data_IF_886432903883
#
_entry.id   IF_886432903883
#
_cell.length_a   1.000
_cell.length_b   1.000
_cell.length_c   1.000
_cell.angle_alpha   90.00
_cell.angle_beta   90.00
_cell.angle_gamma   90.00
#
_symmetry.space_group_name_H-M   'P 1'
#
loop_
_entity.id
_entity.type
_entity.pdbx_description
1 polymer ?
#
# COMPACT_ATOMS: atom_id res chain seq x y z
N UNK A 1 0.23 -37.32 -16.75
CA UNK A 1 -0.90 -37.55 -16.51
C UNK A 1 -0.89 -36.60 -15.10
N UNK A 2 -1.29 -35.85 -14.22
CA UNK A 2 -1.27 -34.35 -13.73
C UNK A 2 -0.32 -34.43 -12.64
N UNK A 3 0.28 -33.95 -11.96
CA UNK A 3 0.76 -33.95 -10.69
C UNK A 3 0.32 -32.99 -10.15
N UNK A 4 -0.19 -33.09 -8.47
CA UNK A 4 -0.84 -32.04 -8.41
C UNK A 4 0.16 -31.26 -7.05
N UNK A 5 -0.25 -29.85 -8.00
CA UNK A 5 0.79 -28.88 -7.16
C UNK A 5 0.00 -28.73 -5.71
N UNK A 6 0.81 -29.01 -4.51
CA UNK A 6 0.86 -28.40 -3.35
C UNK A 6 0.45 -27.38 -3.24
N UNK A 7 -0.32 -26.53 -2.50
CA UNK A 7 -0.25 -25.22 -1.72
C UNK A 7 0.62 -25.05 -0.87
N UNK A 8 1.17 -23.12 -0.88
CA UNK A 8 2.48 -23.26 -0.77
C UNK A 8 1.87 -22.32 0.93
N UNK A 9 1.04 -22.91 2.18
CA UNK A 9 0.76 -22.39 2.61
C UNK A 9 -0.21 -23.33 3.56
N UNK A 10 -0.14 -23.63 4.80
CA UNK A 10 -1.34 -24.19 6.14
C UNK A 10 -1.72 -22.63 7.19
N UNK A 11 -2.82 -22.84 6.92
CA UNK A 11 -2.78 -21.93 7.93
C UNK A 11 -2.17 -22.04 9.82
N UNK A 12 -1.88 -21.43 10.00
CA UNK A 12 -1.05 -21.69 11.50
C UNK A 12 -2.13 -21.63 12.27
N UNK A 13 -2.27 -23.01 13.05
CA UNK A 13 -3.23 -23.22 14.04
C UNK A 13 -2.60 -22.55 15.72
N UNK A 14 -3.04 -21.95 16.21
CA UNK A 14 -2.56 -20.95 17.48
C UNK A 14 -1.97 -22.68 18.48
N UNK A 15 -0.89 -22.98 19.01
CA UNK A 15 -0.74 -23.78 20.47
C UNK A 15 0.87 -23.15 20.37
N UNK A 16 0.88 -22.27 21.45
CA UNK A 16 1.95 -22.04 22.34
C UNK A 16 1.76 -21.49 23.73
N UNK A 17 1.37 -21.48 24.46
CA UNK A 17 1.40 -22.06 25.75
C UNK A 17 2.20 -23.12 26.86
N UNK A 18 3.27 -22.81 27.23
CA UNK A 18 4.05 -23.88 28.29
C UNK A 18 5.13 -23.49 28.29
N UNK A 19 5.57 -22.32 29.18
CA UNK A 19 6.89 -22.06 30.47
C UNK A 19 8.13 -23.02 29.98
N UNK A 20 9.11 -22.17 30.74
CA UNK A 20 9.38 -21.88 32.37
C UNK A 20 10.31 -20.62 32.82
N UNK A 21 9.58 -20.10 33.66
CA UNK A 21 10.88 -19.48 34.94
C UNK A 21 11.98 -19.24 34.47
N UNK A 22 13.11 -18.18 34.60
CA UNK A 22 14.48 -17.69 35.21
C UNK A 22 14.20 -16.51 36.10
N UNK A 23 15.36 -16.73 37.35
CA UNK A 23 15.26 -16.03 38.30
C UNK A 23 16.09 -14.58 38.19
N UNK A 24 15.91 -14.37 39.52
CA UNK A 24 16.47 -12.63 39.47
C UNK A 24 17.70 -12.98 40.50
N UNK A 25 18.86 -11.85 40.15
CA UNK A 25 19.55 -11.40 41.27
C UNK A 25 19.88 -10.49 41.23
N UNK A 26 20.42 -9.63 42.03
CA UNK A 26 21.37 -8.58 41.84
C UNK A 26 21.65 -7.04 41.92
N UNK A 27 21.05 -6.20 42.69
CA UNK A 27 21.05 -4.82 43.13
C UNK A 27 22.00 -3.80 42.73
N UNK A 28 21.60 -2.51 42.93
CA UNK A 28 21.88 -1.14 42.82
C UNK A 28 22.80 -0.66 42.00
N UNK A 29 22.51 0.52 42.07
CA UNK A 29 22.25 2.09 42.23
C UNK A 29 22.18 3.04 41.80
N UNK A 30 21.32 4.00 42.78
CA UNK A 30 20.50 5.68 42.02
C UNK A 30 21.61 6.53 42.17
N UNK A 31 21.85 7.30 41.53
CA UNK A 31 21.20 8.88 42.37
C UNK A 31 20.58 9.69 41.22
N UNK A 32 19.77 10.60 42.27
CA UNK A 32 18.49 11.33 42.50
C UNK A 32 19.21 12.72 41.47
N UNK A 33 18.17 13.42 40.57
CA UNK A 33 17.85 14.69 40.45
C UNK A 33 16.38 14.69 40.11
N UNK A 34 16.25 16.16 41.38
CA UNK A 34 14.77 16.13 41.10
C UNK A 34 15.09 18.00 40.53
N UNK A 35 13.81 17.88 39.70
CA UNK A 35 13.58 19.28 39.28
C UNK A 35 12.02 19.14 38.96
N UNK A 36 11.34 20.14 39.72
CA UNK A 36 9.66 20.25 39.29
C UNK A 36 9.17 21.49 38.82
N UNK A 37 8.44 21.34 37.97
CA UNK A 37 7.52 22.53 37.24
C UNK A 37 6.42 21.99 36.69
N UNK A 38 5.09 21.47 37.20
CA UNK A 38 3.92 22.59 37.16
C UNK A 38 3.20 22.51 35.58
N UNK A 39 1.91 21.69 35.84
CA UNK A 39 1.13 21.70 35.09
C UNK A 39 0.43 22.83 34.80
N UNK A 40 -0.79 23.51 33.93
CA UNK A 40 -1.75 22.27 33.23
C UNK A 40 -2.43 21.98 31.60
N UNK A 41 -2.93 21.11 31.37
CA UNK A 41 -3.93 20.99 30.91
C UNK A 41 -4.05 19.97 30.07
N UNK A 42 -4.62 18.84 30.17
CA UNK A 42 -5.30 17.79 29.43
C UNK A 42 -6.62 17.45 29.73
N UNK A 43 -7.64 16.99 28.97
CA UNK A 43 -8.76 16.36 29.56
C UNK A 43 -8.41 14.77 28.92
N UNK A 44 -8.51 14.33 30.40
CA UNK A 44 -8.93 12.62 30.92
C UNK A 44 -9.88 12.14 29.42
N UNK A 45 -9.31 11.08 29.39
CA UNK A 45 -10.32 10.08 28.70
C UNK A 45 -10.03 8.71 29.39
N UNK A 46 -11.34 8.54 30.30
CA UNK A 46 -11.78 7.22 31.02
C UNK A 46 -10.84 5.55 30.20
N UNK A 47 -10.39 5.45 30.65
CA UNK A 47 -10.65 3.81 30.33
C UNK A 47 -11.37 3.10 31.20
N UNK A 48 -12.64 2.53 30.62
CA UNK A 48 -13.55 1.48 31.34
C UNK A 48 -13.23 0.07 30.78
N UNK A 49 -12.76 -1.05 32.00
CA UNK A 49 -12.37 -2.62 31.82
C UNK A 49 -13.60 -3.27 31.14
N UNK A 50 -13.53 -4.44 30.69
CA UNK A 50 -14.59 -5.33 30.78
C UNK A 50 -14.74 -6.39 31.82
N UNK A 51 -15.44 -7.16 31.92
CA UNK A 51 -16.35 -8.05 32.63
C UNK A 51 -16.84 -8.69 31.85
N UNK A 52 -17.37 -10.35 32.14
CA UNK A 52 -17.63 -11.49 31.13
C UNK A 52 -19.00 -11.75 31.47
N UNK A 53 -19.69 -11.92 30.25
CA UNK A 53 -21.26 -12.84 30.60
C UNK A 53 -21.32 -14.14 29.75
N UNK A 54 -21.55 -15.33 30.74
CA UNK A 54 -21.67 -16.22 30.25
C UNK A 54 -22.90 -16.72 29.82
N UNK A 55 -23.28 -17.62 29.10
CA UNK A 55 -24.13 -18.29 28.54
C UNK A 55 -24.03 -19.51 27.69
N UNK A 56 -24.08 -20.30 28.03
CA UNK A 56 -24.41 -22.11 27.41
C UNK A 56 -26.11 -21.67 26.68
N UNK A 57 -25.93 -22.01 25.62
CA UNK A 57 -26.75 -23.51 24.96
C UNK A 57 -26.65 -24.25 23.92
N UNK A 58 -26.24 -25.47 24.00
CA UNK A 58 -26.71 -26.68 23.15
C UNK A 58 -27.03 -26.67 21.61
N UNK A 59 -26.55 -27.34 20.76
CA UNK A 59 -26.65 -28.48 19.60
C UNK A 59 -27.66 -28.23 19.14
N UNK A 60 -27.68 -28.27 17.98
CA UNK A 60 -29.20 -29.24 17.05
C UNK A 60 -28.05 -29.24 15.66
N UNK A 61 -27.84 -30.97 15.63
CA UNK A 61 -27.63 -31.51 14.09
C UNK A 61 -28.83 -31.84 13.48
N UNK A 62 -28.77 -31.63 12.30
CA UNK A 62 -29.59 -32.48 11.33
C UNK A 62 -29.21 -32.13 9.49
N UNK A 63 -28.36 -33.27 9.32
CA UNK A 63 -28.20 -33.82 7.91
C UNK A 63 -29.15 -34.47 7.57
N UNK A 64 -28.99 -33.99 6.05
CA UNK A 64 -29.77 -34.54 4.40
C UNK A 64 -29.33 -33.84 3.54
N UNK A 65 -29.09 -34.34 2.51
CA UNK A 65 -28.85 -35.63 1.54
C UNK A 65 -28.64 -35.42 -0.01
N UNK A 66 -27.69 -35.89 -0.44
CA UNK A 66 -26.78 -36.08 -1.39
C UNK A 66 -28.12 -36.15 -2.33
N UNK A 67 -28.12 -35.58 -3.55
CA UNK A 67 -28.02 -36.39 -4.96
C UNK A 67 -26.99 -35.84 -6.16
N UNK A 68 -26.28 -36.61 -7.36
CA UNK A 68 -26.14 -36.18 -8.16
C UNK A 68 -27.32 -35.77 -9.74
N UNK A 69 -27.31 -35.37 -10.77
CA UNK A 69 -25.88 -35.12 -11.38
C UNK A 69 -26.71 -34.97 -12.80
N UNK A 70 -26.52 -33.75 -13.71
CA UNK A 70 -26.71 -34.51 -15.09
C UNK A 70 -25.69 -33.31 -15.81
N UNK A 71 -25.68 -33.48 -17.38
CA UNK A 71 -25.02 -32.53 -17.86
C UNK A 71 -25.53 -32.17 -19.48
N UNK A 72 -25.40 -30.88 -19.90
CA UNK A 72 -25.66 -31.03 -21.22
C UNK A 72 -25.14 -29.18 -21.58
N UNK A 73 -24.42 -28.85 -22.70
CA UNK A 73 -24.50 -27.34 -22.51
C UNK A 73 -25.75 -26.24 -23.11
N UNK A 74 -25.41 -24.80 -23.16
CA UNK A 74 -25.34 -23.93 -24.36
C UNK A 74 -24.32 -22.63 -24.72
N UNK A 75 -24.24 -22.94 -25.83
CA UNK A 75 -23.82 -21.51 -26.33
C UNK A 75 -23.83 -20.20 -25.47
N UNK A 76 -22.81 -19.36 -25.87
CA UNK A 76 -22.88 -17.90 -25.71
C UNK A 76 -24.50 -17.23 -25.97
N UNK A 77 -24.59 -16.33 -25.00
CA UNK A 77 -25.43 -14.83 -25.18
C UNK A 77 -24.56 -13.99 -24.17
N UNK A 78 -24.58 -12.83 -24.78
CA UNK A 78 -23.84 -11.42 -24.02
C UNK A 78 -25.44 -11.06 -23.22
N UNK A 79 -24.54 -10.05 -22.35
CA UNK A 79 -25.50 -9.43 -21.00
C UNK A 79 -26.58 -10.13 -20.08
N UNK A 80 -26.05 -9.92 -19.30
CA UNK A 80 -26.48 -10.15 -17.83
C UNK A 80 -26.48 -10.16 -16.50
N UNK A 81 -25.94 -8.68 -15.95
CA UNK A 81 -25.56 -7.99 -14.78
C UNK A 81 -27.07 -7.86 -14.02
N UNK A 82 -26.66 -9.27 -12.72
CA UNK A 82 -27.26 -9.77 -12.21
C UNK A 82 -27.55 -8.42 -11.08
N UNK A 83 -28.80 -7.81 -10.49
CA UNK A 83 -28.84 -5.86 -9.52
C UNK A 83 -28.34 -6.80 -8.00
N UNK A 84 -27.32 -7.39 -8.08
CA UNK A 84 -27.39 -7.66 -6.50
C UNK A 84 -25.54 -7.21 -5.89
N UNK A 85 -25.32 -5.90 -6.63
CA UNK A 85 -24.02 -5.25 -6.45
C UNK A 85 -23.92 -3.32 -6.20
N UNK A 86 -24.94 -3.58 -5.78
CA UNK A 86 -25.34 -1.50 -5.53
C UNK A 86 -25.52 -1.22 -4.06
N UNK A 87 -24.68 -1.35 -3.08
CA UNK A 87 -24.96 -0.79 -1.76
C UNK A 87 -25.06 1.15 -1.99
N UNK A 88 -26.42 1.60 -2.22
CA UNK A 88 -26.93 2.62 -2.96
C UNK A 88 -27.36 4.06 -1.77
N UNK A 89 -26.94 4.47 -1.53
CA UNK A 89 -26.70 5.91 -1.15
C UNK A 89 -27.50 7.08 -1.96
N UNK A 90 -29.14 7.25 -1.58
CA UNK A 90 -30.13 7.63 -2.43
C UNK A 90 -29.98 9.34 -2.17
N UNK A 91 -29.12 10.17 -2.61
CA UNK A 91 -29.55 11.59 -2.19
C UNK A 91 -30.77 12.16 -3.25
N UNK A 92 -31.82 12.87 -2.93
CA UNK A 92 -32.51 13.88 -3.96
C UNK A 92 -31.95 15.07 -4.48
N UNK A 93 -32.04 15.22 -5.46
CA UNK A 93 -31.98 16.58 -6.13
C UNK A 93 -32.83 16.79 -6.51
N UNK A 94 -33.26 18.38 -6.79
CA UNK A 94 -34.36 19.28 -7.64
C UNK A 94 -34.59 18.83 -8.34
N UNK A 95 -35.34 17.82 -8.44
CA UNK A 95 -36.04 17.75 -9.96
C UNK A 95 -35.73 15.88 -10.09
N UNK A 96 -36.18 15.20 -9.73
CA UNK A 96 -37.16 13.92 -9.82
C UNK A 96 -36.00 13.02 -10.30
N UNK A 97 -34.25 13.39 -10.74
CA UNK A 97 -33.98 12.21 -11.39
C UNK A 97 -32.94 12.23 -10.00
N UNK A 98 -32.88 10.41 -9.81
CA UNK A 98 -32.39 9.46 -8.84
C UNK A 98 -31.01 9.73 -9.16
N UNK A 99 -30.43 10.45 -8.84
CA UNK A 99 -28.36 10.59 -8.92
C UNK A 99 -27.91 9.11 -8.18
N UNK A 100 -27.21 8.11 -9.25
CA UNK A 100 -26.53 6.88 -8.24
C UNK A 100 -24.91 7.93 -7.57
N UNK A 101 -25.18 7.60 -6.12
CA UNK A 101 -23.85 7.82 -5.81
C UNK A 101 -22.79 6.64 -6.14
N UNK A 102 -21.59 7.46 -6.36
CA UNK A 102 -20.38 6.41 -6.72
C UNK A 102 -19.81 6.08 -5.52
N UNK A 103 -18.97 5.22 -5.67
CA UNK A 103 -17.55 4.61 -4.52
C UNK A 103 -16.36 5.79 -4.86
N UNK A 104 -16.56 6.66 -3.80
CA UNK A 104 -15.38 8.28 -3.85
C UNK A 104 -14.35 7.85 -3.14
N UNK A 105 -13.52 8.62 -3.65
CA UNK A 105 -11.79 8.70 -3.59
C UNK A 105 -11.59 9.33 -1.99
N UNK A 106 -10.69 8.99 -1.11
CA UNK A 106 -10.15 10.02 -0.23
C UNK A 106 -9.27 10.89 -0.48
N UNK A 107 -8.61 10.30 -1.21
CA UNK A 107 -7.77 11.28 -2.06
C UNK A 107 -7.92 12.28 -2.77
N UNK A 108 -7.32 13.61 -2.64
CA UNK A 108 -7.27 14.99 -3.09
C UNK A 108 -6.62 15.46 -3.96
N UNK A 109 -7.02 16.02 -5.41
CA UNK A 109 -6.36 16.54 -6.44
C UNK A 109 -5.15 17.13 -5.99
N UNK A 110 -3.86 17.17 -7.29
CA UNK A 110 -3.22 18.13 -6.36
C UNK A 110 -3.45 19.10 -6.28
N UNK A 111 -2.67 20.24 -5.71
CA UNK A 111 -2.94 21.66 -5.78
C UNK A 111 -2.46 22.53 -6.92
N UNK A 112 -2.90 23.11 -7.37
CA UNK A 112 -2.59 24.08 -8.60
C UNK A 112 -3.28 23.43 -10.08
N UNK A 113 -3.81 22.24 -10.05
CA UNK A 113 -4.41 21.71 -11.16
C UNK A 113 -6.27 21.60 -11.23
N UNK A 114 -6.72 21.26 -11.95
CA UNK A 114 -8.23 21.57 -12.19
C UNK A 114 -8.78 20.23 -10.81
N UNK A 115 -9.83 21.10 -10.15
CA UNK A 115 -10.55 20.02 -8.82
C UNK A 115 -11.56 19.35 -9.43
N UNK A 116 -11.52 18.89 -8.35
CA UNK A 116 -12.93 17.80 -8.50
C UNK A 116 -14.14 18.66 -8.59
N UNK A 117 -15.22 18.71 -9.20
CA UNK A 117 -16.25 19.55 -9.76
C UNK A 117 -17.39 19.28 -8.73
N UNK A 118 -17.38 18.76 -7.40
CA UNK A 118 -18.15 18.95 -6.59
C UNK A 118 -19.66 18.37 -7.00
N UNK A 119 -20.16 18.53 -8.22
CA UNK A 119 -21.38 18.24 -8.71
C UNK A 119 -22.17 16.51 -8.03
N UNK A 120 -23.46 16.47 -8.32
CA UNK A 120 -23.56 15.22 -7.53
C UNK A 120 -23.41 13.85 -7.97
N UNK A 121 -23.03 12.57 -7.68
CA UNK A 121 -23.01 10.90 -8.34
C UNK A 121 -21.72 11.45 -8.95
N UNK A 122 -21.47 10.52 -10.45
CA UNK A 122 -20.66 10.02 -10.81
C UNK A 122 -19.90 11.38 -11.69
N UNK A 123 -20.00 12.50 -11.38
CA UNK A 123 -19.96 14.03 -11.63
C UNK A 123 -18.84 14.59 -10.68
N UNK A 124 -19.14 14.17 -9.71
CA UNK A 124 -18.87 14.74 -8.02
C UNK A 124 -16.88 14.99 -9.04
N UNK A 125 -16.35 13.40 -9.10
CA UNK A 125 -14.88 13.73 -9.13
C UNK A 125 -14.52 13.78 -10.44
N UNK A 126 -14.05 14.39 -11.25
CA UNK A 126 -13.03 14.49 -12.29
C UNK A 126 -11.55 13.21 -12.31
N UNK A 127 -11.94 12.25 -13.77
CA UNK A 127 -11.17 11.40 -13.76
C UNK A 127 -10.02 11.74 -14.57
N UNK A 128 -8.90 11.05 -14.27
CA UNK A 128 -7.79 11.04 -14.93
C UNK A 128 -6.37 11.90 -13.98
N UNK A 129 -7.03 12.91 -13.35
CA UNK A 129 -6.23 13.68 -12.68
C UNK A 129 -5.23 13.21 -11.61
N UNK A 130 -4.30 13.56 -11.27
CA UNK A 130 -3.45 13.30 -10.34
C UNK A 130 -3.93 13.62 -8.80
N UNK A 131 -3.61 12.84 -7.65
CA UNK A 131 -4.39 12.52 -6.42
C UNK A 131 -2.86 12.71 -5.46
N UNK A 132 -3.15 13.15 -4.32
CA UNK A 132 -2.39 12.99 -3.10
C UNK A 132 -2.99 12.02 -2.10
N UNK A 133 -2.30 11.07 -1.17
CA UNK A 133 -3.44 10.88 -0.03
C UNK A 133 -3.78 11.93 0.79
N UNK A 134 -4.62 12.12 1.63
CA UNK A 134 -5.48 12.69 2.53
C UNK A 134 -4.63 12.83 3.58
N UNK A 135 -3.95 12.39 4.32
CA UNK A 135 -3.33 12.11 5.15
C UNK A 135 -4.08 11.88 6.19
N UNK A 136 -3.59 11.92 7.85
CA UNK A 136 -4.45 11.36 9.14
C UNK A 136 -4.02 12.65 9.69
N UNK A 137 -4.34 13.72 9.25
CA UNK A 137 -4.07 15.55 9.91
C UNK A 137 -3.46 16.36 8.67
N UNK A 138 -2.20 16.36 8.95
CA UNK A 138 -1.83 17.06 8.19
C UNK A 138 -1.62 16.66 6.60
N UNK A 139 -1.64 17.47 5.54
CA UNK A 139 -1.69 17.00 4.08
C UNK A 139 -0.54 16.21 3.59
N UNK A 140 -0.44 15.19 3.15
CA UNK A 140 0.93 14.32 3.11
C UNK A 140 1.37 14.57 1.20
N UNK A 141 2.63 14.94 0.98
CA UNK A 141 3.18 14.88 -0.61
C UNK A 141 3.19 13.62 -1.24
N UNK A 142 2.54 12.64 -0.24
CA UNK A 142 2.37 11.01 -0.81
C UNK A 142 1.23 10.95 -2.07
N UNK A 143 1.53 10.85 -3.49
CA UNK A 143 0.86 10.71 -4.54
C UNK A 143 0.33 9.37 -3.87
N UNK A 144 -1.18 9.54 -4.62
CA UNK A 144 -2.10 8.14 -4.46
C UNK A 144 -1.02 6.77 -4.96
N UNK A 145 -2.04 5.61 -4.80
CA UNK A 145 -1.20 4.53 -5.38
C UNK A 145 -1.61 4.24 -6.68
N UNK A 146 -2.72 4.48 -7.31
CA UNK A 146 -2.83 4.55 -8.79
C UNK A 146 -1.39 4.96 -9.68
N UNK A 147 -1.13 6.19 -9.02
CA UNK A 147 -0.17 7.51 -9.38
C UNK A 147 1.44 6.80 -9.57
N UNK A 148 1.32 6.56 -8.54
CA UNK A 148 2.79 5.42 -8.64
C UNK A 148 3.02 4.26 -9.35
N UNK A 149 1.43 3.52 -9.53
CA UNK A 149 1.96 2.57 -10.41
C UNK A 149 1.94 2.97 -11.69
N UNK A 150 1.03 3.25 -11.88
CA UNK A 150 1.41 4.31 -13.35
C UNK A 150 2.50 4.99 -13.99
N UNK A 151 3.27 5.35 -12.55
CA UNK A 151 4.87 5.74 -12.76
C UNK A 151 5.86 4.27 -13.23
N UNK A 152 5.05 3.57 -12.15
CA UNK A 152 5.57 2.17 -12.43
C UNK A 152 5.56 1.82 -13.88
N UNK A 153 4.59 1.80 -14.39
CA UNK A 153 4.43 1.10 -15.71
C UNK A 153 5.12 2.10 -16.87
N UNK A 154 5.76 2.81 -16.49
CA UNK A 154 6.55 3.66 -17.22
C UNK A 154 8.35 3.34 -17.31
N UNK A 155 8.73 3.88 -15.78
CA UNK A 155 10.11 3.58 -15.32
C UNK A 155 10.45 2.41 -15.16
N UNK A 156 9.47 1.38 -14.45
CA UNK A 156 9.73 0.30 -13.60
C UNK A 156 9.82 0.46 -12.59
N UNK A 157 9.50 -0.36 -11.68
CA UNK A 157 9.50 -0.62 -10.00
C UNK A 157 10.93 -0.52 -9.38
N UNK A 158 11.92 -0.74 -10.05
CA UNK A 158 13.31 -0.79 -8.80
C UNK A 158 13.87 -0.16 -8.60
N UNK A 159 13.27 1.27 -9.53
CA UNK A 159 13.94 2.95 -9.41
C UNK A 159 15.23 3.03 -9.35
N UNK A 160 15.44 4.54 -9.35
CA UNK A 160 16.79 4.36 -10.01
C UNK A 160 18.24 3.95 -9.62
N UNK A 161 18.47 3.35 -8.01
CA UNK A 161 19.79 3.38 -7.18
C UNK A 161 19.90 1.91 -7.91
N UNK A 162 18.49 1.00 -8.66
CA UNK A 162 18.53 -0.49 -9.02
C UNK A 162 18.96 -0.29 -10.72
N UNK A 163 18.90 0.62 -11.27
CA UNK A 163 19.04 1.11 -13.01
C UNK A 163 19.92 1.22 -12.84
N UNK A 164 21.33 1.75 -12.06
CA UNK A 164 22.68 1.63 -12.25
C UNK A 164 23.21 0.00 -12.93
N UNK A 165 22.74 -1.27 -12.27
CA UNK A 165 23.07 -2.21 -12.20
C UNK A 165 22.36 -3.04 -13.49
N UNK A 166 21.29 -2.66 -14.10
CA UNK A 166 20.11 -3.09 -14.54
C UNK A 166 20.15 -2.81 -16.22
N UNK A 167 20.25 -3.51 -16.89
CA UNK A 167 20.08 -3.51 -18.59
C UNK A 167 18.61 -2.88 -19.15
N UNK A 168 17.69 -3.44 -18.54
CA UNK A 168 16.10 -2.59 -18.96
C UNK A 168 15.59 -2.56 -17.47
N UNK A 169 14.41 -1.85 -17.63
CA UNK A 169 13.56 -1.33 -15.90
C UNK A 169 12.78 -2.78 -15.57
N UNK A 170 12.30 -2.87 -14.76
CA UNK A 170 12.05 -4.14 -14.01
C UNK A 170 10.10 -3.79 -13.92
N UNK A 171 9.57 -3.90 -14.58
CA UNK A 171 8.14 -4.49 -14.96
C UNK A 171 7.29 -5.32 -14.53
N UNK A 172 5.94 -4.54 -13.88
CA UNK A 172 4.66 -5.74 -13.37
C UNK A 172 4.06 -6.17 -14.67
N UNK A 173 4.08 -7.52 -14.69
CA UNK A 173 3.21 -7.98 -16.06
C UNK A 173 1.86 -8.26 -15.25
N UNK A 174 1.87 -8.05 -14.38
CA UNK A 174 -0.07 -7.79 -13.78
C UNK A 174 -0.39 -7.09 -13.08
N UNK A 175 -1.52 -6.70 -12.70
CA UNK A 175 -2.16 -6.15 -11.71
C UNK A 175 -3.18 -6.99 -11.25
N UNK A 176 -3.87 -7.91 -9.90
CA UNK A 176 -4.33 -8.47 -9.45
C UNK A 176 -5.42 -7.69 -8.37
N UNK A 177 -6.44 -7.54 -8.68
CA UNK A 177 -7.74 -7.02 -7.85
C UNK A 177 -8.11 -7.64 -6.77
N UNK A 178 -8.13 -8.00 -5.71
CA UNK A 178 -9.06 -8.59 -4.55
C UNK A 178 -10.68 -8.19 -5.11
N UNK A 179 -11.37 -9.14 -4.69
CA UNK A 179 -12.78 -8.81 -4.84
C UNK A 179 -13.34 -7.50 -4.15
N UNK A 180 -13.71 -6.67 -4.35
CA UNK A 180 -14.45 -5.42 -4.29
C UNK A 180 -15.05 -4.51 -5.11
N UNK A 181 -15.81 -3.59 -5.54
CA UNK A 181 -16.33 -2.74 -6.22
C UNK A 181 -15.24 -2.21 -7.39
N UNK A 182 -15.31 -2.44 -8.59
CA UNK A 182 -14.59 -2.87 -10.15
C UNK A 182 -15.50 -2.30 -10.91
N UNK A 183 -14.49 -1.21 -11.63
CA UNK A 183 -13.98 -0.86 -12.99
C UNK A 183 -13.14 -1.21 -13.67
N UNK A 184 -13.36 -1.90 -14.93
CA UNK A 184 -11.88 -2.39 -15.58
C UNK A 184 -11.42 -1.19 -16.26
N UNK A 185 -12.19 -0.04 -16.89
CA UNK A 185 -12.49 0.93 -17.46
C UNK A 185 -11.73 2.04 -16.61
N UNK A 186 -11.89 2.02 -15.15
CA UNK A 186 -11.49 2.87 -14.22
C UNK A 186 -9.61 2.30 -13.95
N UNK A 187 -9.94 1.22 -14.18
CA UNK A 187 -7.94 0.62 -13.78
C UNK A 187 -7.29 1.01 -14.66
N UNK A 188 -8.41 0.50 -15.99
CA UNK A 188 -7.44 0.85 -17.45
C UNK A 188 -6.66 2.14 -17.83
N UNK A 189 -7.78 3.35 -17.26
CA UNK A 189 -7.53 4.90 -17.29
C UNK A 189 -6.48 5.09 -16.32
N UNK A 190 -6.52 4.87 -15.21
CA UNK A 190 -5.60 4.74 -14.27
C UNK A 190 -4.11 4.43 -14.14
N UNK A 191 -3.99 2.94 -14.50
CA UNK A 191 -2.72 2.36 -14.83
C UNK A 191 -1.97 2.56 -15.68
N UNK A 192 -2.81 2.36 -17.21
CA UNK A 192 -2.04 2.67 -18.42
C UNK A 192 -2.47 3.73 -19.17
N UNK A 193 -3.82 4.31 -19.42
CA UNK A 193 -4.30 4.80 -20.50
C UNK A 193 -3.48 6.21 -20.34
N UNK A 194 -3.46 6.91 -19.13
CA UNK A 194 -2.83 8.18 -18.85
C UNK A 194 -1.21 7.94 -19.29
N UNK A 195 -0.83 7.40 -19.27
CA UNK A 195 0.31 6.87 -19.96
C UNK A 195 0.46 6.93 -21.01
N UNK A 196 -0.49 6.21 -21.95
CA UNK A 196 -0.17 5.59 -23.18
C UNK A 196 0.52 6.54 -24.57
N UNK A 197 0.26 8.11 -24.51
CA UNK A 197 0.81 8.72 -25.26
C UNK A 197 2.30 9.30 -25.03
N UNK A 198 2.46 8.49 -24.20
CA UNK A 198 4.09 8.95 -23.67
C UNK A 198 5.59 8.39 -24.55
N UNK A 199 5.90 8.91 -24.98
CA UNK A 199 6.99 9.11 -26.09
C UNK A 199 8.13 9.57 -26.25
N UNK A 200 9.27 9.29 -26.72
CA UNK A 200 10.91 9.82 -26.82
C UNK A 200 11.65 9.14 -25.71
N UNK A 201 11.23 8.21 -24.72
CA UNK A 201 11.73 7.61 -24.17
C UNK A 201 13.07 7.08 -24.04
N UNK A 202 14.50 7.59 -23.01
CA UNK A 202 15.39 6.34 -23.34
C UNK A 202 15.63 5.20 -23.99
N UNK A 203 16.48 4.61 -23.99
CA UNK A 203 16.82 2.91 -24.54
C UNK A 203 16.27 1.98 -23.18
N UNK A 204 15.47 0.86 -23.98
CA UNK A 204 14.91 0.53 -22.25
C UNK A 204 13.83 0.82 -21.20
N UNK A 205 13.79 1.66 -21.88
CA UNK A 205 12.57 2.63 -20.89
C UNK A 205 10.86 2.46 -22.07
N UNK A 206 9.94 2.31 -21.47
CA UNK A 206 8.83 2.12 -21.99
C UNK A 206 7.33 1.98 -21.37
N UNK A 207 6.21 2.46 -22.09
CA UNK A 207 5.09 2.26 -21.37
C UNK A 207 4.44 0.70 -21.68
N UNK A 208 4.48 0.21 -20.80
CA UNK A 208 4.12 -0.95 -20.40
C UNK A 208 2.50 -1.39 -20.93
N UNK A 209 2.48 -2.37 -21.46
CA UNK A 209 0.88 -3.49 -21.87
C UNK A 209 0.99 -4.11 -20.17
N UNK A 210 0.36 -3.42 -19.33
CA UNK A 210 -0.02 -4.78 -17.41
C UNK A 210 -1.26 -5.15 -17.91
N UNK A 211 -1.30 -6.54 -17.47
CA UNK A 211 -2.53 -6.94 -17.51
C UNK A 211 -3.27 -6.80 -15.90
N UNK A 212 -4.62 -5.99 -16.06
CA UNK A 212 -5.01 -6.18 -15.48
C UNK A 212 -6.41 -7.01 -15.21
N UNK A 213 -6.31 -7.78 -13.85
CA UNK A 213 -7.59 -8.78 -13.60
C UNK A 213 -8.08 -8.33 -12.56
N UNK A 214 -9.43 -8.64 -12.37
CA UNK A 214 -10.45 -8.75 -10.47
C UNK A 214 -10.07 -10.17 -10.19
N UNK A 215 -9.79 -10.81 -9.18
CA UNK A 215 -9.80 -12.24 -8.39
C UNK A 215 -11.47 -11.81 -7.64
N UNK A 216 -11.67 -13.21 -7.93
CA UNK A 216 -12.98 -13.68 -7.35
C UNK A 216 -12.67 -13.95 -5.46
N UNK A 217 -11.70 -13.66 -5.53
CA UNK A 217 -11.10 -14.57 -3.78
C UNK A 217 -11.49 -13.16 -3.36
N UNK A 218 -12.68 -13.42 -2.74
CA UNK A 218 -13.12 -12.95 -0.95
C UNK A 218 -12.46 -13.06 0.16
N UNK A 219 -11.61 -11.61 0.21
CA UNK A 219 -10.91 -11.30 1.88
C UNK A 219 -11.55 -11.14 2.92
N UNK A 220 -11.80 -12.46 4.09
CA UNK A 220 -12.24 -12.58 5.10
C UNK A 220 -12.20 -11.27 5.84
N UNK A 221 -11.26 -10.49 5.89
CA UNK A 221 -11.29 -9.19 6.24
C UNK A 221 -11.70 -7.77 5.83
N UNK A 222 -11.49 -8.33 4.27
CA UNK A 222 -11.93 -7.51 3.19
C UNK A 222 -13.09 -6.22 3.72
N UNK A 223 -13.39 -4.73 4.06
CA UNK A 223 -14.47 -4.30 3.91
C UNK A 223 -15.51 -4.96 3.41
N UNK A 224 -15.99 -5.55 2.48
CA UNK A 224 -16.84 -6.16 1.85
C UNK A 224 -17.69 -7.08 2.80
N UNK A 225 -16.53 -8.12 3.29
CA UNK A 225 -16.93 -9.04 4.49
C UNK A 225 -17.28 -8.71 5.31
N UNK A 226 -16.50 -8.05 6.30
CA UNK A 226 -16.71 -7.33 7.18
C UNK A 226 -18.08 -6.96 7.56
N UNK A 227 -18.49 -5.90 6.07
CA UNK A 227 -20.08 -4.82 6.15
C UNK A 227 -21.26 -6.60 6.06
N UNK A 228 -20.63 -7.06 5.32
CA UNK A 228 -22.24 -8.56 5.04
C UNK A 228 -21.90 -9.27 6.39
N UNK A 229 -21.38 -9.47 7.51
CA UNK A 229 -21.03 -9.91 8.42
C UNK A 229 -21.85 -8.98 9.42
N UNK A 230 -21.60 -7.94 9.19
CA UNK A 230 -21.95 -6.75 10.87
C UNK A 230 -23.34 -6.21 10.86
N UNK A 231 -24.43 -7.45 9.69
CA UNK A 231 -25.61 -6.78 9.99
C UNK A 231 -26.91 -5.85 11.20
N UNK A 232 -25.61 -6.62 12.11
CA UNK A 232 -26.90 -6.37 13.06
C UNK A 232 -25.57 -5.42 14.39
N UNK A 233 -24.80 -5.22 14.10
CA UNK A 233 -23.79 -4.55 14.87
C UNK A 233 -23.40 -2.79 14.68
N UNK A 234 -23.79 -1.86 15.58
CA UNK A 234 -23.59 -0.84 15.48
C UNK A 234 -21.64 0.05 15.33
N UNK A 235 -20.55 -0.68 15.25
CA UNK A 235 -19.26 -0.35 15.14
C UNK A 235 -19.08 0.00 14.10
N UNK A 236 -18.22 1.43 13.62
CA UNK A 236 -17.78 1.92 12.46
C UNK A 236 -16.36 0.88 12.06
N UNK A 237 -16.42 0.77 11.23
CA UNK A 237 -15.16 0.32 10.68
C UNK A 237 -14.09 0.99 10.07
N UNK A 238 -13.09 0.74 11.19
CA UNK A 238 -11.60 1.43 10.77
C UNK A 238 -10.83 0.89 10.69
N UNK A 239 -9.62 0.91 9.24
CA UNK A 239 -8.80 0.80 9.30
C UNK A 239 -7.38 0.36 10.26
N UNK A 240 -6.83 -0.64 10.03
CA UNK A 240 -5.43 -0.82 11.06
C UNK A 240 -4.66 0.22 11.08
N UNK A 241 -4.11 0.55 12.09
CA UNK A 241 -2.81 1.68 11.98
C UNK A 241 -1.45 1.07 11.66
N UNK A 242 -1.52 -0.32 11.89
CA UNK A 242 -0.13 -0.99 10.82
C UNK A 242 -0.04 -1.21 9.97
N UNK A 243 1.47 -1.50 9.84
CA UNK A 243 1.45 -2.32 7.71
C UNK A 243 2.54 -3.27 8.07
N UNK A 244 2.75 -4.06 7.61
CA UNK A 244 3.29 -5.11 7.97
C UNK A 244 4.17 -4.94 6.07
N UNK A 245 5.46 -5.19 6.34
CA UNK A 245 6.07 -5.62 5.21
C UNK A 245 6.86 -6.90 5.63
N UNK A 246 7.37 -7.72 4.66
CA UNK A 246 7.63 -9.16 4.36
C UNK A 246 8.31 -9.53 3.29
N UNK A 247 9.34 -10.16 3.00
CA UNK A 247 9.93 -10.53 2.03
C UNK A 247 10.90 -11.32 2.02
N UNK A 248 10.48 -12.61 0.88
CA UNK A 248 11.23 -13.90 1.28
C UNK A 248 12.69 -13.83 1.00
N UNK A 249 13.76 -13.21 1.84
CA UNK A 249 15.12 -13.25 1.99
C UNK A 249 15.25 -13.47 3.21
N UNK A 250 15.99 -14.46 3.64
CA UNK A 250 16.24 -15.39 4.95
C UNK A 250 16.98 -14.74 6.09
N UNK A 251 17.55 -13.85 5.66
CA UNK A 251 17.86 -12.70 6.42
C UNK A 251 17.50 -11.01 7.01
N UNK A 252 16.31 -11.21 6.45
CA UNK A 252 15.01 -10.33 6.56
C UNK A 252 14.09 -10.54 7.28
N UNK A 253 13.67 -10.20 8.58
CA UNK A 253 12.47 -10.36 9.44
C UNK A 253 11.38 -9.63 8.90
N UNK A 254 10.72 -9.69 9.97
CA UNK A 254 9.27 -9.22 9.73
C UNK A 254 9.15 -8.15 10.01
N UNK A 255 9.03 -6.72 9.22
CA UNK A 255 9.30 -5.44 9.59
C UNK A 255 7.12 -5.33 10.05
N UNK A 256 7.11 -4.88 11.17
CA UNK A 256 5.70 -4.41 11.26
C UNK A 256 5.88 -3.03 11.65
N UNK A 257 4.83 -2.30 11.52
CA UNK A 257 5.41 -0.93 11.24
C UNK A 257 4.01 -0.28 12.05
N UNK A 258 3.74 1.09 12.78
CA UNK A 258 2.82 1.96 13.30
C UNK A 258 2.88 3.39 12.55
N UNK A 259 2.63 3.88 12.00
CA UNK A 259 2.61 5.63 12.46
C UNK A 259 3.46 5.65 11.86
N UNK A 260 4.35 5.08 10.87
CA UNK A 260 5.99 4.93 10.40
C UNK A 260 6.93 4.99 11.45
N UNK A 261 6.89 4.37 11.90
CA UNK A 261 8.04 3.26 12.86
C UNK A 261 8.02 1.91 13.67
N UNK A 262 8.47 1.00 13.56
CA UNK A 262 8.72 -0.09 14.28
C UNK A 262 7.86 0.22 15.04
N UNK A 263 7.09 -1.22 15.49
CA UNK A 263 5.80 -1.36 16.49
C UNK A 263 6.28 -1.42 17.52
N UNK A 264 5.64 -1.08 18.49
CA UNK A 264 6.48 -0.47 20.22
C UNK A 264 7.48 0.42 20.14
N UNK A 265 7.71 1.31 18.93
CA UNK A 265 8.48 2.58 19.07
C UNK A 265 8.10 3.38 20.05
N UNK A 266 8.54 3.97 21.15
CA UNK A 266 8.14 4.38 22.21
C UNK A 266 8.28 6.25 21.46
N UNK A 267 7.89 7.58 22.33
CA UNK A 267 7.99 9.18 21.77
C UNK A 267 9.27 9.28 21.88
N UNK A 268 10.27 8.22 23.15
CA UNK A 268 11.62 8.73 23.16
C UNK A 268 12.70 7.79 22.36
N UNK A 269 12.36 6.47 22.03
CA UNK A 269 12.92 6.12 20.94
C UNK A 269 12.92 6.40 19.35
N UNK A 270 12.02 7.72 19.07
CA UNK A 270 12.28 8.59 17.35
C UNK A 270 13.62 9.17 17.23
N UNK A 271 14.32 9.12 16.25
CA UNK A 271 15.16 9.27 16.26
C UNK A 271 16.69 8.39 16.52
N UNK A 272 15.75 7.30 16.70
CA UNK A 272 16.89 6.08 16.89
C UNK A 272 17.33 5.52 16.00
N UNK A 273 18.48 4.60 15.77
CA UNK A 273 18.62 3.85 14.37
C UNK A 273 17.70 2.59 14.53
N UNK A 274 17.31 2.09 15.75
CA UNK A 274 16.18 1.13 15.97
C UNK A 274 14.46 1.44 15.28
N UNK A 275 14.51 3.13 15.72
CA UNK A 275 13.03 3.32 15.26
C UNK A 275 13.25 3.34 14.01
N UNK A 276 13.95 3.20 12.92
CA UNK A 276 13.90 3.20 11.37
C UNK A 276 13.12 1.59 10.93
N UNK A 277 12.07 1.96 10.11
CA UNK A 277 11.62 0.61 9.40
C UNK A 277 12.63 0.22 8.23
N UNK A 278 12.54 -0.86 7.95
CA UNK A 278 13.37 -1.76 7.08
C UNK A 278 13.67 -1.39 5.45
N UNK A 279 12.64 -0.80 5.43
CA UNK A 279 12.12 -0.29 4.04
C UNK A 279 12.22 0.95 4.09
N UNK A 280 12.43 1.40 4.98
CA UNK A 280 12.99 3.19 4.89
C UNK A 280 14.00 3.32 3.99
N UNK A 281 14.30 4.85 3.30
CA UNK A 281 15.22 5.18 2.33
C UNK A 281 16.44 4.85 2.14
N UNK A 282 16.69 5.12 4.44
CA UNK A 282 18.38 4.85 4.80
C UNK A 282 18.46 3.62 4.94
N UNK A 283 17.44 2.56 5.17
CA UNK A 283 18.17 1.14 5.24
C UNK A 283 18.44 0.41 3.64
N UNK A 284 17.34 0.71 2.87
CA UNK A 284 17.84 0.44 1.25
C UNK A 284 18.71 1.07 0.81
N UNK A 285 19.05 2.49 1.40
CA UNK A 285 20.64 3.12 0.57
C UNK A 285 21.46 2.02 1.28
N UNK A 286 21.63 2.26 2.28
CA UNK A 286 22.69 1.21 2.91
C UNK A 286 22.75 -0.26 2.61
N UNK A 287 21.56 -0.98 2.09
CA UNK A 287 21.78 -2.13 1.26
C UNK A 287 22.55 -2.16 0.07
N UNK A 288 21.76 -0.49 -0.98
CA UNK A 288 23.07 -0.69 -1.96
C UNK A 288 23.96 -0.35 -1.93
N UNK A 289 24.48 0.70 -0.79
CA UNK A 289 25.91 0.59 -0.79
C UNK A 289 26.61 -0.56 -0.10
N UNK A 290 26.14 -1.32 0.75
CA UNK A 290 26.69 -3.12 0.86
C UNK A 290 26.77 -3.61 -0.40
N UNK A 291 26.23 -3.66 -1.48
CA UNK A 291 26.37 -3.95 -2.62
C UNK A 291 27.09 -3.87 -3.41
N UNK A 292 27.50 -2.21 -3.45
CA UNK A 292 28.60 -1.49 -4.02
C UNK A 292 29.84 -1.92 -3.53
N UNK A 293 29.85 -2.05 -2.18
CA UNK A 293 31.37 -2.60 -1.70
C UNK A 293 31.71 -3.78 -1.69
N UNK A 294 30.45 -4.75 -1.99
CA UNK A 294 30.92 -6.44 -2.20
C UNK A 294 31.05 -6.83 -3.71
N UNK A 295 31.66 -5.51 -4.28
CA UNK A 295 32.06 -5.72 -6.32
C UNK A 295 33.13 -5.04 -6.19
N UNK A 296 34.33 -5.39 -6.48
CA UNK A 296 35.22 -4.22 -7.00
C UNK A 296 35.18 -3.39 -8.10
N UNK A 297 36.02 -2.46 -7.66
CA UNK A 297 35.40 -0.59 -8.36
C UNK A 297 35.57 -0.81 -9.54
N UNK A 298 36.73 -1.36 -9.99
CA UNK A 298 36.38 -1.85 -11.48
C UNK A 298 35.66 -1.94 -12.37
N UNK A 299 35.05 -2.85 -11.88
CA UNK A 299 33.66 -3.30 -11.97
C UNK A 299 32.39 -2.49 -12.39
N UNK A 300 32.18 -1.51 -11.11
CA UNK A 300 31.07 -0.54 -10.66
C UNK A 300 30.68 -0.31 -12.15
N UNK A 301 29.45 0.11 -12.61
CA UNK A 301 28.71 1.04 -13.37
C UNK A 301 29.21 2.36 -14.05
N UNK A 302 29.56 2.48 -14.74
CA UNK A 302 30.63 3.99 -15.61
C UNK A 302 29.26 5.43 -14.77
N UNK A 303 28.50 5.12 -14.53
CA UNK A 303 27.93 6.15 -13.44
C UNK A 303 27.87 6.37 -12.49
N UNK A 304 28.42 5.36 -11.71
CA UNK A 304 28.98 5.16 -10.35
C UNK A 304 30.59 5.72 -10.34
N UNK A 305 31.18 5.76 -11.70
CA UNK A 305 32.79 5.66 -10.72
C UNK A 305 33.48 6.84 -11.78
N UNK A 306 32.31 7.97 -12.63
CA UNK A 306 33.02 8.93 -13.29
C UNK A 306 33.27 9.89 -11.82
N UNK A 307 32.23 10.16 -11.34
CA UNK A 307 32.33 11.18 -9.63
C UNK A 307 32.13 10.50 -8.39
N UNK A 308 33.04 10.95 -7.62
CA UNK A 308 32.57 10.86 -6.41
C UNK A 308 30.96 11.15 -5.82
N UNK A 309 30.44 10.06 -5.57
CA UNK A 309 29.17 10.24 -4.85
C UNK A 309 29.05 10.16 -3.41
N UNK A 310 28.46 11.45 -2.73
CA UNK A 310 28.19 10.83 -0.99
C UNK A 310 26.79 11.06 -0.35
N UNK A 311 25.84 11.70 -1.59
CA UNK A 311 24.59 11.87 -1.06
C UNK A 311 23.01 10.74 -1.38
N UNK A 312 22.24 10.05 -0.98
CA UNK A 312 21.30 9.53 -1.62
C UNK A 312 21.27 9.89 -2.94
N UNK A 313 20.87 11.22 -2.97
CA UNK A 313 20.07 12.27 -3.68
C UNK A 313 21.16 11.88 -5.09
N UNK A 314 22.39 12.65 -4.75
CA UNK A 314 23.77 12.29 -5.48
C UNK A 314 23.58 10.95 -6.41
N UNK A 315 23.68 9.78 -5.78
CA UNK A 315 23.63 8.25 -6.55
C UNK A 315 22.04 8.36 -7.12
N UNK A 316 21.10 8.70 -6.76
CA UNK A 316 20.27 8.49 -7.54
C UNK A 316 19.75 9.47 -8.81
N UNK A 317 20.38 10.61 -8.83
CA UNK A 317 20.52 11.25 -10.21
C UNK A 317 21.63 10.93 -10.93
N UNK A 318 23.13 10.06 -10.55
CA UNK A 318 23.83 9.69 -11.25
C UNK A 318 23.11 8.65 -12.40
N UNK A 319 22.35 8.14 -12.47
CA UNK A 319 21.52 6.87 -13.05
C UNK A 319 20.42 8.11 -13.83
N UNK A 320 21.43 8.36 -14.92
CA UNK A 320 21.01 9.35 -16.00
C UNK A 320 19.58 8.95 -16.79
N UNK A 321 19.86 8.01 -17.46
CA UNK A 321 18.62 7.50 -18.05
C UNK A 321 16.97 7.04 -17.17
N UNK A 322 17.40 6.82 -16.16
CA UNK A 322 16.04 6.95 -15.19
C UNK A 322 16.21 8.29 -15.13
N UNK A 323 16.22 9.29 -14.90
CA UNK A 323 16.33 10.74 -14.81
C UNK A 323 15.72 11.37 -16.16
N UNK A 324 16.45 10.64 -16.98
CA UNK A 324 15.31 11.00 -18.75
C UNK A 324 14.33 10.95 -18.62
N UNK A 325 14.34 9.47 -18.68
CA UNK A 325 12.86 9.10 -18.57
C UNK A 325 11.95 9.51 -17.76
N UNK A 326 12.15 9.89 -16.37
CA UNK A 326 11.27 10.43 -15.20
C UNK A 326 11.16 12.02 -16.01
N UNK A 327 12.07 12.50 -16.59
CA UNK A 327 11.85 14.13 -16.54
C UNK A 327 11.14 13.81 -17.90
N UNK A 328 10.76 13.20 -18.95
CA UNK A 328 10.09 12.83 -19.96
C UNK A 328 8.65 12.31 -19.25
N UNK A 329 8.15 11.74 -18.70
CA UNK A 329 7.26 11.07 -17.89
C UNK A 329 6.62 12.47 -17.12
N UNK A 330 7.37 13.07 -16.63
CA UNK A 330 6.74 14.49 -16.23
C UNK A 330 5.61 15.59 -17.02
N UNK A 331 7.33 16.10 -17.80
CA UNK A 331 6.63 16.27 -18.73
C UNK A 331 5.29 16.17 -20.08
N UNK A 332 5.83 15.14 -20.02
CA UNK A 332 4.25 14.83 -21.19
C UNK A 332 2.92 14.19 -20.11
N UNK A 333 2.61 13.58 -19.14
CA UNK A 333 1.86 12.87 -18.39
C UNK A 333 1.51 13.54 -17.07
N UNK A 334 2.85 13.67 -16.06
CA UNK A 334 2.76 13.83 -14.64
C UNK A 334 3.03 15.46 -14.62
N UNK A 335 2.53 16.29 -15.01
CA UNK A 335 3.41 17.84 -15.29
C UNK A 335 3.14 18.15 -13.55
N UNK A 336 2.00 17.93 -12.75
CA UNK A 336 1.57 18.44 -11.53
C UNK A 336 2.68 17.22 -10.23
N UNK A 337 3.51 16.47 -10.81
CA UNK A 337 3.70 15.25 -9.42
C UNK A 337 4.42 16.17 -8.06
N UNK A 338 3.97 15.87 -7.31
CA UNK A 338 4.38 16.28 -5.95
C UNK A 338 5.98 15.79 -5.60
N UNK A 339 7.24 16.48 -5.33
CA UNK A 339 7.97 15.60 -4.62
C UNK A 339 7.86 16.16 -3.17
N UNK A 340 8.63 15.33 -2.46
CA UNK A 340 9.14 15.63 -1.56
C UNK A 340 10.60 16.74 -1.51
N UNK A 341 10.46 17.50 -0.41
CA UNK A 341 11.30 18.57 -0.36
C UNK A 341 13.02 18.35 0.15
N UNK A 342 13.81 18.73 -0.93
CA UNK A 342 15.41 17.91 -1.42
C UNK A 342 16.26 17.65 -0.29
N UNK A 343 15.71 18.20 1.08
CA UNK A 343 16.37 18.24 2.26
C UNK A 343 16.22 16.49 2.72
N UNK A 344 14.79 15.92 1.97
CA UNK A 344 14.82 14.47 2.68
C UNK A 344 15.21 13.53 1.67
N UNK A 345 16.55 13.86 1.02
CA UNK A 345 17.05 12.81 0.20
C UNK A 345 18.78 13.38 0.09
N UNK A 346 19.47 14.46 1.17
CA UNK A 346 20.68 14.92 1.73
C UNK A 346 21.09 13.83 2.00
N UNK A 347 20.49 13.08 2.73
CA UNK A 347 21.97 11.49 3.56
C UNK A 347 22.74 11.20 2.91
N UNK A 348 23.73 10.30 3.81
CA UNK A 348 24.64 9.69 3.25
C UNK A 348 24.25 8.31 3.77
#
# INVERSE_FOLDING_TARGET
MLEFEDQPCCPVSRDWANNPSIEASGDLEAPEGKRKCEDPDSPVIKKISLEPGTSDCVAHHRSFGNQEGDSNPPKVNSSNLTAEELATVTGMAPGGAKVVDVYRTGAKCVPGEAGDSGKPGAAYHQVGLLRVKPGRGDRTCSMSCSDKLARWNVLGCQGALLMHFLEEPVYLSAVVIGKCPYSQEAMQRALTGRCQNVSALPRGFGVQEVKIQQSDLLFEHSRYALQAKKADSPGRLVPCGAAISWSAVPEQPLDVTANGFPQGTTKKGIGRLQARSRISKVELFRSFQKLLSSISEDKWPDSLRVQRLETYQEYKEAASAYQEAWSTLRKQAFGSWIRNPADYHQFK
#
